data_IF_036125332909
#
_entry.id   IF_036125332909
#
_cell.length_a   1.000
_cell.length_b   1.000
_cell.length_c   1.000
_cell.angle_alpha   90.00
_cell.angle_beta   90.00
_cell.angle_gamma   90.00
#
_symmetry.space_group_name_H-M   'P 1'
#
loop_
_entity.id
_entity.type
_entity.pdbx_description
1 polymer ?
#
# COMPACT_ATOMS: atom_id res chain seq x y z
N UNK A 1 18.93 -22.17 7.34
CA UNK A 1 18.47 -21.55 8.47
C UNK A 1 19.43 -20.00 8.53
N UNK A 2 20.65 -20.10 8.88
CA UNK A 2 21.33 -18.92 9.49
C UNK A 2 21.08 -17.58 8.18
N UNK A 3 20.33 -17.35 6.83
CA UNK A 3 20.43 -16.45 6.07
C UNK A 3 19.54 -15.38 6.47
N UNK A 4 18.43 -16.08 7.24
CA UNK A 4 17.04 -15.51 7.65
C UNK A 4 17.39 -14.60 9.11
N UNK A 5 18.37 -14.92 9.70
CA UNK A 5 18.71 -14.30 10.67
C UNK A 5 19.15 -12.93 10.62
N UNK A 6 20.50 -12.89 9.45
CA UNK A 6 20.96 -11.52 8.95
C UNK A 6 20.54 -10.65 8.38
N UNK A 7 18.75 -10.45 7.57
CA UNK A 7 19.09 -9.43 7.25
C UNK A 7 19.31 -9.50 5.34
N UNK A 8 19.90 -10.59 5.61
CA UNK A 8 20.40 -11.05 3.55
C UNK A 8 19.71 -11.10 2.77
N UNK A 9 18.61 -11.48 3.20
CA UNK A 9 17.24 -11.15 1.70
C UNK A 9 16.95 -10.03 1.20
N UNK A 10 17.25 -8.85 1.56
CA UNK A 10 17.55 -7.83 0.99
C UNK A 10 18.91 -7.32 0.64
N UNK A 11 19.52 -8.18 0.13
CA UNK A 11 21.12 -7.63 -0.28
C UNK A 11 20.96 -8.33 -1.77
N UNK A 12 20.31 -9.53 -1.91
CA UNK A 12 20.44 -10.18 -3.49
C UNK A 12 18.96 -10.60 -3.36
N UNK A 13 18.95 -10.72 -4.90
CA UNK A 13 17.67 -10.81 -5.28
C UNK A 13 16.50 -10.06 -6.44
N UNK A 14 16.12 -10.30 -7.02
CA UNK A 14 15.04 -10.05 -8.37
C UNK A 14 14.34 -9.05 -7.45
N UNK A 15 14.29 -8.50 -6.03
CA UNK A 15 13.26 -7.35 -5.75
C UNK A 15 14.12 -6.48 -5.61
N UNK A 16 15.60 -6.74 -5.26
CA UNK A 16 16.75 -5.74 -4.90
C UNK A 16 16.83 -5.07 -6.44
N UNK A 17 16.78 -6.05 -7.16
CA UNK A 17 17.45 -5.18 -8.64
C UNK A 17 16.85 -4.51 -9.52
N UNK A 18 15.29 -4.38 -9.19
CA UNK A 18 14.36 -3.76 -9.53
C UNK A 18 14.63 -2.26 -9.31
N UNK A 19 14.65 -1.48 -10.25
CA UNK A 19 15.03 0.46 -10.37
C UNK A 19 13.62 1.05 -9.54
N UNK A 20 12.37 0.25 -9.40
CA UNK A 20 11.29 1.17 -8.80
C UNK A 20 11.21 0.22 -7.36
N UNK A 21 12.29 -0.42 -6.88
CA UNK A 21 12.13 -0.70 -5.54
C UNK A 21 12.07 0.05 -4.79
N UNK A 22 11.60 0.64 -3.63
CA UNK A 22 11.69 1.30 -2.46
C UNK A 22 12.55 1.18 -1.71
N UNK A 23 13.44 2.38 -1.50
CA UNK A 23 14.79 2.32 -0.75
C UNK A 23 14.50 1.45 0.75
N UNK A 24 15.27 0.90 1.26
CA UNK A 24 14.80 -0.07 2.21
C UNK A 24 14.55 0.60 3.67
N UNK A 25 15.12 1.90 3.46
CA UNK A 25 13.90 2.51 4.68
C UNK A 25 12.46 2.14 4.98
N UNK A 26 11.51 2.27 3.66
CA UNK A 26 10.59 2.25 3.75
C UNK A 26 9.86 1.12 4.02
N UNK A 27 10.58 0.06 4.28
CA UNK A 27 9.76 -1.18 4.99
C UNK A 27 9.55 -0.95 6.68
N UNK A 28 10.10 0.05 7.39
CA UNK A 28 9.56 0.53 8.41
C UNK A 28 8.31 1.01 8.74
N UNK A 29 7.39 1.05 7.32
CA UNK A 29 6.15 1.39 7.94
C UNK A 29 5.49 0.44 8.02
N UNK A 30 5.39 -0.68 7.60
CA UNK A 30 5.05 -1.99 8.32
C UNK A 30 4.98 -2.13 9.99
N UNK A 31 6.05 -1.76 10.62
CA UNK A 31 5.85 -1.49 12.12
C UNK A 31 4.79 -0.30 12.60
N UNK A 32 4.85 0.62 11.43
CA UNK A 32 3.69 1.68 12.25
C UNK A 32 2.11 1.11 11.43
N UNK A 33 1.84 0.34 10.15
CA UNK A 33 0.91 -0.17 9.61
C UNK A 33 0.08 -1.56 10.84
N UNK A 34 1.06 -2.47 11.43
CA UNK A 34 1.01 -3.12 12.58
C UNK A 34 0.34 -2.84 13.69
N UNK A 35 1.13 -1.62 14.42
CA UNK A 35 0.75 -1.18 15.36
C UNK A 35 -0.90 -0.46 15.35
N UNK A 36 -0.61 0.47 14.35
CA UNK A 36 -2.60 1.15 14.02
C UNK A 36 -3.42 0.19 13.89
N UNK A 37 -2.93 -0.57 12.86
CA UNK A 37 -4.00 -1.99 12.85
C UNK A 37 -4.48 -3.12 14.12
N UNK A 38 -3.37 -2.76 15.26
CA UNK A 38 -3.59 -3.49 16.15
C UNK A 38 -4.48 -2.66 17.29
N UNK A 39 -4.24 -1.48 17.44
CA UNK A 39 -4.92 -0.40 18.17
C UNK A 39 -6.27 -0.35 17.57
N UNK A 40 -6.22 -0.33 16.35
CA UNK A 40 -7.84 -0.21 15.47
C UNK A 40 -8.69 -1.24 15.75
N UNK A 41 -7.99 -2.77 15.57
CA UNK A 41 -8.74 -4.01 16.21
C UNK A 41 -9.34 -4.28 17.76
N UNK A 42 -8.50 -3.38 18.37
CA UNK A 42 -8.90 -3.66 19.99
C UNK A 42 -10.13 -2.31 19.83
N UNK A 43 -9.80 -1.10 19.62
CA UNK A 43 -11.18 -0.20 19.34
C UNK A 43 -12.08 -1.00 18.33
N UNK A 44 -12.59 -1.34 17.74
CA UNK A 44 -13.09 -1.99 16.52
C UNK A 44 -13.81 -3.19 17.64
N UNK A 45 -13.08 -4.43 18.71
CA UNK A 45 -13.66 -4.95 19.53
C UNK A 45 -14.29 -4.43 20.55
N UNK A 46 -13.77 -3.38 20.80
CA UNK A 46 -14.65 -2.39 22.11
C UNK A 46 -15.94 -1.82 22.21
N UNK A 47 -15.73 -1.55 20.99
CA UNK A 47 -17.13 0.03 20.54
C UNK A 47 -17.83 -0.86 19.14
N UNK A 48 -17.29 -1.76 18.28
CA UNK A 48 -18.02 -1.73 16.92
C UNK A 48 -17.38 -0.73 16.36
N UNK A 49 -18.05 -0.65 14.55
CA UNK A 49 -18.36 0.08 14.39
C UNK A 49 -19.66 0.60 14.03
N UNK A 50 -20.43 0.02 14.60
CA UNK A 50 -21.69 0.06 15.02
C UNK A 50 -22.93 0.28 13.66
N UNK A 51 -22.49 -0.83 12.52
CA UNK A 51 -22.75 -0.42 11.06
C UNK A 51 -22.98 -1.91 11.00
N UNK A 52 -24.42 -1.92 9.84
CA UNK A 52 -24.50 -3.16 9.21
C UNK A 52 -23.78 -4.09 8.90
N UNK A 53 -22.57 -3.26 8.04
CA UNK A 53 -21.82 -4.02 7.02
C UNK A 53 -20.52 -4.14 8.20
N UNK A 54 -20.41 -3.73 9.50
CA UNK A 54 -19.62 -4.47 9.94
C UNK A 54 -18.82 -5.47 10.00
N UNK A 55 -19.95 -6.67 9.91
CA UNK A 55 -18.85 -8.31 9.57
C UNK A 55 -18.36 -8.09 8.82
N UNK A 56 -18.71 -7.44 7.32
CA UNK A 56 -18.09 -8.02 5.74
C UNK A 56 -16.45 -7.26 6.31
N UNK A 57 -16.38 -5.58 6.73
CA UNK A 57 -15.30 -5.22 6.35
C UNK A 57 -14.27 -5.99 7.94
N UNK A 58 -14.92 -6.70 8.72
CA UNK A 58 -14.39 -7.51 9.71
C UNK A 58 -13.78 -8.90 9.15
N UNK A 59 -14.53 -9.63 8.18
CA UNK A 59 -13.93 -10.43 7.32
C UNK A 59 -13.23 -10.23 6.45
N UNK A 60 -13.07 -8.82 5.77
CA UNK A 60 -12.26 -8.52 4.47
C UNK A 60 -10.79 -8.21 5.70
N UNK A 61 -10.98 -7.10 7.19
CA UNK A 61 -9.80 -7.40 7.68
C UNK A 61 -9.21 -8.85 8.34
N UNK A 62 -10.04 -9.94 8.39
CA UNK A 62 -9.18 -11.10 8.99
C UNK A 62 -8.22 -11.87 7.61
N UNK A 63 -8.86 -11.70 6.14
CA UNK A 63 -8.53 -11.83 4.95
C UNK A 63 -6.92 -11.19 4.89
N UNK A 64 -7.22 -9.76 5.03
CA UNK A 64 -6.13 -9.28 5.21
C UNK A 64 -4.92 -9.33 6.02
N UNK A 65 -5.17 -9.40 7.37
CA UNK A 65 -4.32 -10.13 8.37
C UNK A 65 -3.80 -11.48 8.21
N UNK A 66 -4.45 -12.33 7.97
CA UNK A 66 -3.59 -13.74 7.56
C UNK A 66 -3.13 -13.26 6.03
N UNK A 67 -3.38 -12.91 5.07
CA UNK A 67 -2.58 -12.03 4.02
C UNK A 67 -0.91 -12.05 4.55
N UNK A 68 -1.29 -10.88 5.31
CA UNK A 68 0.00 -10.35 5.60
C UNK A 68 0.98 -11.57 6.17
N UNK A 69 0.25 -12.47 7.24
CA UNK A 69 1.02 -13.79 8.12
C UNK A 69 1.03 -14.73 6.45
N UNK A 70 0.74 -14.86 5.85
CA UNK A 70 1.23 -15.66 4.15
C UNK A 70 2.24 -15.30 3.57
N UNK A 71 1.91 -13.96 3.46
CA UNK A 71 3.04 -13.04 2.58
C UNK A 71 4.35 -13.15 3.28
N UNK A 72 4.52 -12.73 4.75
CA UNK A 72 5.67 -12.80 5.34
C UNK A 72 6.54 -14.37 5.19
N UNK A 73 5.91 -15.64 5.40
CA UNK A 73 6.26 -16.27 5.10
C UNK A 73 6.49 -16.63 3.38
N UNK A 74 5.87 -16.64 1.97
CA UNK A 74 6.23 -16.50 0.86
C UNK A 74 7.48 -16.04 0.60
N UNK A 75 7.20 -14.62 1.13
CA UNK A 75 8.59 -14.00 0.54
C UNK A 75 9.89 -14.05 1.30
N UNK A 76 9.92 -15.19 2.34
CA UNK A 76 11.09 -15.37 2.84
C UNK A 76 11.39 -17.05 1.78
N UNK A 77 10.58 -17.43 1.11
CA UNK A 77 10.43 -18.46 0.51
C UNK A 77 10.80 -18.18 -1.10
N UNK A 78 11.19 -16.41 -1.60
CA UNK A 78 11.36 -16.03 -2.87
C UNK A 78 10.21 -16.45 -3.79
N UNK A 79 9.21 -16.62 -3.43
CA UNK A 79 7.77 -17.00 -3.83
C UNK A 79 7.83 -16.07 -4.91
N UNK A 80 7.63 -15.13 -5.86
CA UNK A 80 7.57 -13.85 -6.45
C UNK A 80 5.86 -13.72 -6.75
N UNK A 81 5.37 -14.52 -7.47
CA UNK A 81 4.11 -14.61 -7.90
C UNK A 81 3.25 -14.86 -6.84
N UNK A 82 3.81 -16.13 -6.55
CA UNK A 82 2.68 -15.74 -4.85
C UNK A 82 2.69 -14.52 -4.10
N UNK A 83 3.23 -13.75 -3.99
CA UNK A 83 3.64 -12.61 -3.15
C UNK A 83 2.49 -11.61 -3.86
N UNK A 84 2.91 -11.46 -5.38
CA UNK A 84 1.93 -10.77 -6.56
C UNK A 84 0.44 -10.97 -5.64
N UNK A 85 0.14 -12.14 -6.20
CA UNK A 85 -1.13 -12.78 -5.64
C UNK A 85 -2.19 -12.71 -4.04
N UNK A 86 -1.12 -12.57 -3.37
CA UNK A 86 -1.41 -12.66 -2.12
C UNK A 86 -1.78 -10.46 -1.70
N UNK A 87 -0.99 -9.52 -2.33
CA UNK A 87 -0.99 -8.31 -1.86
C UNK A 87 -2.10 -8.01 -3.06
N UNK A 88 -2.41 -8.76 -4.10
CA UNK A 88 -3.52 -8.28 -4.83
C UNK A 88 -5.06 -8.53 -3.96
N UNK A 89 -5.03 -9.52 -3.49
CA UNK A 89 -6.28 -10.08 -2.74
C UNK A 89 -6.14 -9.20 -1.25
N UNK A 90 -5.56 -8.87 -0.75
CA UNK A 90 -5.17 -7.88 0.22
C UNK A 90 -5.65 -6.54 0.17
N UNK A 91 -5.11 -6.12 -1.25
CA UNK A 91 -5.47 -4.46 -1.59
C UNK A 91 -6.90 -5.08 -1.88
N UNK A 92 -7.72 -6.07 -2.75
CA UNK A 92 -8.90 -5.90 -2.99
C UNK A 92 -9.59 -6.05 -1.59
N UNK A 93 -9.36 -6.46 -0.71
CA UNK A 93 -9.83 -6.90 0.46
C UNK A 93 -9.83 -5.23 1.35
N UNK A 94 -9.10 -4.68 1.18
CA UNK A 94 -8.79 -3.31 1.61
C UNK A 94 -9.44 -2.39 1.23
N UNK A 95 -9.06 -2.74 -0.15
CA UNK A 95 -10.33 -1.47 -1.13
C UNK A 95 -12.03 -1.25 -0.72
N UNK A 96 -12.50 -2.82 -0.58
CA UNK A 96 -13.34 -3.05 0.27
C UNK A 96 -13.88 -2.25 1.06
N UNK A 97 -12.73 -2.42 2.46
CA UNK A 97 -13.25 -1.73 3.49
C UNK A 97 -13.05 -0.71 3.43
N UNK A 98 -12.19 0.04 2.57
CA UNK A 98 -12.20 2.02 2.59
C UNK A 98 -13.46 1.97 1.93
N UNK A 99 -13.98 1.68 1.01
CA UNK A 99 -14.74 2.14 0.72
C UNK A 99 -16.17 2.06 1.38
N UNK A 100 -16.82 0.79 2.01
CA UNK A 100 -17.26 1.04 3.25
C UNK A 100 -17.19 2.00 4.38
N UNK A 101 -15.97 1.99 5.01
CA UNK A 101 -15.72 3.27 5.84
C UNK A 101 -15.80 4.68 5.01
N UNK A 102 -15.56 5.01 3.70
CA UNK A 102 -15.59 6.25 2.94
C UNK A 102 -17.29 6.20 2.77
N UNK A 103 -18.02 5.48 1.98
CA UNK A 103 -19.27 5.91 1.35
C UNK A 103 -20.37 5.73 2.63
N UNK A 104 -20.51 4.87 3.26
CA UNK A 104 -21.37 4.55 4.52
C UNK A 104 -21.14 4.92 5.64
N UNK A 105 -20.01 5.99 5.35
CA UNK A 105 -19.41 6.88 6.98
C UNK A 105 -20.64 7.28 7.78
N UNK A 106 -21.89 7.72 7.41
CA UNK A 106 -23.14 8.37 8.02
C UNK A 106 -23.58 6.85 8.69
N UNK A 107 -23.82 5.57 8.21
CA UNK A 107 -24.20 4.56 8.81
C UNK A 107 -23.24 4.46 10.37
N UNK A 108 -22.43 4.61 10.43
CA UNK A 108 -21.39 4.46 11.91
C UNK A 108 -22.00 5.20 13.05
N UNK A 109 -21.91 4.01 14.11
CA UNK A 109 -22.70 5.20 15.26
C UNK A 109 -21.49 4.84 16.30
N UNK A 110 -20.45 4.30 16.22
CA UNK A 110 -19.66 4.22 16.86
C UNK A 110 -18.98 5.94 17.28
N UNK A 111 -18.08 5.70 18.09
CA UNK A 111 -17.33 7.31 18.68
C UNK A 111 -16.51 7.56 17.64
N UNK A 112 -16.77 8.92 17.03
CA UNK A 112 -15.92 9.43 16.22
C UNK A 112 -14.53 9.06 15.95
N UNK A 113 -14.01 9.30 17.38
CA UNK A 113 -12.16 9.13 17.03
C UNK A 113 -12.23 7.59 16.57
N UNK A 114 -13.17 5.98 16.77
CA UNK A 114 -12.95 5.20 16.23
C UNK A 114 -13.04 4.88 15.02
N UNK A 115 -13.46 5.93 14.54
CA UNK A 115 -14.48 5.86 13.19
C UNK A 115 -12.98 6.41 11.93
N UNK A 116 -12.15 7.44 12.76
CA UNK A 116 -11.34 8.21 12.26
C UNK A 116 -9.83 7.21 12.17
N UNK A 117 -9.96 6.46 13.66
CA UNK A 117 -8.90 5.73 13.68
C UNK A 117 -8.87 4.44 12.15
N UNK A 118 -10.02 3.74 12.12
CA UNK A 118 -10.02 2.64 11.41
C UNK A 118 -9.96 3.50 9.48
N UNK A 119 -10.36 4.61 9.67
CA UNK A 119 -10.39 5.09 8.07
C UNK A 119 -8.87 5.29 7.89
N UNK A 120 -7.95 5.81 8.84
CA UNK A 120 -6.94 6.68 8.62
C UNK A 120 -5.93 4.97 8.67
N UNK A 121 -6.37 3.77 9.49
CA UNK A 121 -5.34 2.91 9.26
C UNK A 121 -5.76 2.09 8.50
N UNK A 122 -6.77 1.53 7.57
CA UNK A 122 -7.06 1.05 6.87
C UNK A 122 -6.79 1.64 5.54
N UNK A 123 -6.56 2.84 5.49
CA UNK A 123 -6.30 3.36 4.35
C UNK A 123 -4.67 3.79 4.37
N UNK A 124 -4.12 3.81 5.18
CA UNK A 124 -2.64 4.16 5.06
C UNK A 124 -1.80 2.46 4.64
N UNK A 125 -2.36 1.60 5.24
CA UNK A 125 -2.20 0.27 4.73
C UNK A 125 -2.68 -0.39 3.48
N UNK A 126 -4.22 0.48 2.74
CA UNK A 126 -4.18 -0.08 1.39
C UNK A 126 -3.36 0.84 0.57
N UNK A 127 -3.12 1.72 0.82
CA UNK A 127 -2.36 2.78 0.62
C UNK A 127 -0.70 2.06 -0.06
N UNK A 128 0.19 1.76 0.94
CA UNK A 128 1.12 1.01 0.83
C UNK A 128 1.48 -0.29 -0.02
N UNK A 129 -0.13 -0.90 0.46
CA UNK A 129 -0.33 -2.11 -0.49
C UNK A 129 -0.15 -2.06 -1.73
N UNK A 130 -1.91 -1.17 -2.35
CA UNK A 130 -1.72 -0.92 -3.78
C UNK A 130 -0.73 -0.88 -4.39
N UNK A 131 0.88 0.08 -3.96
CA UNK A 131 1.66 0.89 -4.50
C UNK A 131 2.81 -0.64 -4.67
N UNK A 132 2.56 -1.80 -3.20
CA UNK A 132 3.43 -2.46 -3.40
C UNK A 132 3.20 -3.47 -4.01
N UNK A 133 1.58 -3.79 -4.99
CA UNK A 133 1.25 -4.67 -6.06
C UNK A 133 1.91 -4.92 -7.16
N UNK A 134 2.56 -3.21 -7.48
CA UNK A 134 3.39 -3.11 -9.08
C UNK A 134 4.69 -3.63 -8.53
N UNK A 135 5.03 -3.14 -7.41
CA UNK A 135 6.44 -3.91 -7.21
C UNK A 135 6.87 -5.05 -6.78
N UNK A 136 5.94 -5.70 -6.48
CA UNK A 136 5.74 -7.31 -6.64
C UNK A 136 5.88 -7.53 -8.11
N UNK A 137 4.96 -7.13 -8.73
CA UNK A 137 4.65 -7.66 -10.24
C UNK A 137 5.69 -7.28 -10.93
N UNK A 138 6.81 -6.19 -10.79
CA UNK A 138 8.35 -6.01 -11.13
C UNK A 138 9.08 -7.06 -11.16
N UNK A 139 9.06 -7.60 -9.45
CA UNK A 139 10.06 -8.19 -9.23
C UNK A 139 9.96 -9.62 -9.63
N UNK A 140 8.94 -9.99 -9.79
CA UNK A 140 8.20 -11.47 -10.31
C UNK A 140 8.37 -11.48 -12.17
N UNK A 141 8.43 -10.04 -12.71
CA UNK A 141 8.53 -10.28 -13.96
C UNK A 141 10.50 -10.40 -14.54
N UNK A 142 11.41 -9.62 -13.27
CA UNK A 142 12.42 -9.72 -13.29
C UNK A 142 13.38 -11.36 -13.15
N UNK A 143 12.77 -12.23 -12.11
CA UNK A 143 12.53 -13.54 -12.13
C UNK A 143 12.44 -14.08 -12.90
N UNK A 144 11.18 -13.78 -13.53
CA UNK A 144 11.03 -14.71 -14.85
C UNK A 144 11.62 -14.47 -16.37
N UNK A 145 12.60 -13.63 -15.39
CA UNK A 145 13.71 -13.38 -16.85
C UNK A 145 13.95 -11.79 -17.43
N UNK A 146 13.10 -11.23 -17.05
CA UNK A 146 12.87 -9.85 -17.68
C UNK A 146 14.24 -8.66 -17.65
N UNK A 147 14.83 -8.07 -18.18
CA UNK A 147 15.83 -7.06 -17.65
C UNK A 147 15.55 -5.90 -16.51
N UNK A 148 16.32 -6.23 -15.75
CA UNK A 148 16.36 -5.14 -14.37
C UNK A 148 17.25 -4.01 -14.66
N UNK A 149 18.02 -3.74 -15.59
CA UNK A 149 18.29 -2.28 -16.44
C UNK A 149 17.84 -1.78 -17.52
N UNK A 150 16.15 -2.25 -17.87
CA UNK A 150 15.30 -1.87 -18.77
C UNK A 150 14.76 -0.82 -17.97
N UNK A 151 15.13 0.41 -18.25
CA UNK A 151 14.28 1.64 -17.92
C UNK A 151 12.86 1.25 -18.18
N UNK A 152 12.00 0.88 -19.80
CA UNK A 152 11.13 0.91 -20.46
C UNK A 152 9.99 1.05 -19.97
N UNK A 153 9.78 -0.57 -19.26
CA UNK A 153 9.14 -1.31 -19.25
C UNK A 153 8.69 -0.84 -17.58
N UNK A 154 9.46 -0.53 -17.08
CA UNK A 154 9.56 -0.15 -15.48
C UNK A 154 8.79 0.93 -14.97
N UNK A 155 9.14 1.68 -16.47
CA UNK A 155 8.81 3.28 -16.59
C UNK A 155 6.84 2.84 -16.81
N UNK A 156 6.54 1.90 -17.57
CA UNK A 156 5.29 1.44 -17.70
C UNK A 156 4.50 1.00 -16.54
N UNK A 157 5.15 0.43 -15.73
CA UNK A 157 4.80 0.05 -14.34
C UNK A 157 4.52 0.98 -13.40
N UNK A 158 5.38 2.41 -13.32
CA UNK A 158 5.09 2.52 -12.51
C UNK A 158 3.97 3.69 -12.81
N UNK A 159 4.10 4.25 -14.21
CA UNK A 159 2.75 4.74 -14.37
C UNK A 159 1.41 4.29 -14.02
N UNK A 160 1.72 2.95 -14.22
CA UNK A 160 0.42 2.27 -14.22
C UNK A 160 -0.48 2.11 -12.89
N UNK A 161 1.35 1.73 -11.58
CA UNK A 161 0.83 1.76 -10.48
C UNK A 161 0.66 3.88 -9.96
N UNK A 162 0.59 4.64 -10.52
CA UNK A 162 0.53 6.26 -10.07
C UNK A 162 -1.21 6.55 -10.96
N UNK A 163 -1.72 5.73 -11.45
CA UNK A 163 -2.65 6.27 -12.52
C UNK A 163 -3.78 4.96 -11.42
N UNK A 164 -3.48 4.34 -10.79
CA UNK A 164 -4.06 3.73 -9.82
C UNK A 164 -4.38 4.17 -8.89
N UNK A 165 -3.36 4.78 -8.29
CA UNK A 165 -2.96 5.79 -7.22
C UNK A 165 -4.01 7.09 -7.14
N UNK A 166 -3.86 7.51 -8.64
CA UNK A 166 -4.58 8.88 -8.74
C UNK A 166 -6.06 8.47 -8.69
N UNK A 167 -6.65 7.20 -9.27
CA UNK A 167 -8.06 7.17 -9.76
C UNK A 167 -8.39 6.64 -7.85
N UNK A 168 -7.75 5.45 -7.38
CA UNK A 168 -8.14 5.25 -5.70
C UNK A 168 -8.22 6.41 -4.82
N UNK A 169 -7.32 7.59 -5.07
CA UNK A 169 -7.51 8.58 -4.57
C UNK A 169 -8.89 9.71 -4.45
N UNK A 170 -9.21 9.96 -5.51
CA UNK A 170 -10.61 10.41 -6.27
C UNK A 170 -11.72 9.41 -5.54
N UNK A 171 -11.98 8.25 -6.03
CA UNK A 171 -12.72 7.05 -5.29
C UNK A 171 -13.26 7.22 -4.07
N UNK A 172 -11.60 7.38 -3.37
CA UNK A 172 -11.75 7.31 -1.66
C UNK A 172 -12.01 9.01 -1.53
N UNK A 173 -12.10 9.93 -2.08
CA UNK A 173 -12.66 10.62 -1.50
C UNK A 173 -11.01 12.13 -0.87
N UNK A 174 -10.30 11.33 -1.68
CA UNK A 174 -8.96 12.01 -0.65
C UNK A 174 -8.53 11.85 1.14
N UNK A 175 -9.19 10.66 0.82
CA UNK A 175 -8.67 10.19 2.34
C UNK A 175 -7.56 10.06 3.12
N UNK A 176 -6.71 10.86 4.16
CA UNK A 176 -6.11 11.24 4.69
C UNK A 176 -4.85 9.52 4.59
N UNK A 177 -5.44 8.85 4.87
CA UNK A 177 -4.66 8.06 5.12
C UNK A 177 -3.79 6.69 3.99
N UNK A 178 -5.02 7.36 3.13
CA UNK A 178 -4.72 6.35 1.63
C UNK A 178 -3.67 6.77 0.98
N UNK A 179 -3.66 8.53 0.90
CA UNK A 179 -2.78 9.65 0.51
C UNK A 179 -1.03 9.13 0.86
N UNK A 180 -1.53 9.19 2.52
CA UNK A 180 -0.25 9.24 2.74
C UNK A 180 0.74 7.59 2.72
N UNK A 181 0.23 6.74 2.62
CA UNK A 181 0.66 5.26 2.43
C UNK A 181 1.14 5.53 0.96
N UNK A 182 0.17 6.15 -0.06
CA UNK A 182 0.81 6.14 -1.13
C UNK A 182 2.23 7.37 -1.29
N UNK A 183 1.53 8.33 -0.75
CA UNK A 183 3.20 9.05 -0.80
C UNK A 183 4.38 8.68 -0.24
N UNK A 184 4.63 7.97 0.73
CA UNK A 184 5.00 6.76 1.35
C UNK A 184 6.15 6.39 0.59
N UNK A 185 5.07 5.08 -0.17
CA UNK A 185 5.99 4.53 -1.54
C UNK A 185 6.16 5.08 -2.24
N UNK A 186 5.79 5.90 -2.83
CA UNK A 186 6.14 6.72 -4.01
C UNK A 186 7.31 7.73 -3.67
N UNK A 187 7.56 7.79 -2.72
CA UNK A 187 9.08 8.60 -2.44
C UNK A 187 9.89 8.11 -2.19
N UNK A 188 9.46 6.64 -1.33
CA UNK A 188 10.46 5.56 -1.21
C UNK A 188 10.73 5.08 -2.28
N UNK A 189 10.00 4.92 -4.11
CA UNK A 189 10.56 4.45 -4.59
C UNK A 189 11.12 5.58 -5.99
N UNK A 190 11.00 6.65 -5.46
CA UNK A 190 12.18 7.74 -5.61
C UNK A 190 13.40 7.84 -5.01
N UNK A 191 13.64 7.68 -4.43
CA UNK A 191 15.18 7.73 -3.43
C UNK A 191 15.81 6.40 -3.87
N UNK A 192 15.03 5.28 -4.06
CA UNK A 192 15.75 3.84 -4.54
C UNK A 192 15.95 4.01 -6.16
N UNK A 193 14.93 4.75 -6.72
CA UNK A 193 15.30 4.38 -8.09
C UNK A 193 16.68 5.34 -8.53
N UNK A 194 16.81 6.92 -7.57
CA UNK A 194 18.26 7.67 -7.08
C UNK A 194 18.96 7.24 -7.02
N UNK A 195 18.96 5.70 -6.01
CA UNK A 195 20.32 5.13 -5.72
C UNK A 195 20.75 4.05 -6.31
N UNK A 196 19.70 3.84 -7.35
CA UNK A 196 20.07 3.10 -8.66
C UNK A 196 20.38 3.54 -9.63
N UNK A 197 21.12 4.90 -9.84
CA UNK A 197 21.46 5.64 -11.18
C UNK A 197 20.26 5.60 -11.84
N UNK A 198 18.62 5.88 -11.87
CA UNK A 198 17.94 6.04 -12.88
C UNK A 198 17.11 6.70 -12.42
N UNK A 199 17.48 8.42 -13.02
CA UNK A 199 16.99 9.29 -12.79
C UNK A 199 15.42 9.91 -13.39
N UNK A 200 15.67 9.05 -14.25
CA UNK A 200 14.01 9.25 -15.55
C UNK A 200 13.22 8.36 -14.33
N UNK A 201 13.15 7.07 -13.55
CA UNK A 201 12.16 6.33 -13.10
C UNK A 201 12.05 7.21 -11.67
N UNK A 202 13.27 7.81 -10.44
CA UNK A 202 13.60 8.91 -9.49
C UNK A 202 12.40 9.93 -10.65
N UNK A 203 12.55 10.60 -10.46
CA UNK A 203 12.08 11.57 -11.17
C UNK A 203 10.25 11.59 -11.56
N UNK A 204 9.75 10.53 -12.27
CA UNK A 204 8.39 9.92 -12.70
C UNK A 204 7.75 9.74 -11.20
N UNK A 205 8.17 9.03 -10.52
CA UNK A 205 8.14 8.90 -8.82
C UNK A 205 7.46 9.82 -8.16
N UNK A 206 8.35 11.34 -7.99
CA UNK A 206 8.15 12.16 -7.79
C UNK A 206 7.00 12.81 -8.29
N UNK A 207 6.97 12.96 -9.94
CA UNK A 207 5.84 13.41 -10.15
C UNK A 207 4.58 12.97 -9.98
N UNK A 208 4.88 11.47 -9.80
CA UNK A 208 3.22 10.33 -9.49
C UNK A 208 3.17 11.09 -7.90
N UNK A 209 3.36 11.40 -6.64
CA UNK A 209 3.92 11.88 -5.38
C UNK A 209 2.89 13.08 -5.67
N UNK A 210 3.76 14.27 -6.20
CA UNK A 210 3.14 15.60 -6.29
C UNK A 210 1.75 15.49 -7.03
N UNK A 211 1.31 14.35 -8.13
CA UNK A 211 0.06 14.35 -8.43
C UNK A 211 -0.91 13.79 -7.53
N UNK A 212 -0.44 12.77 -6.83
CA UNK A 212 -1.75 12.13 -5.81
C UNK A 212 -1.81 13.31 -4.87
N UNK A 213 -0.63 13.84 -4.10
CA UNK A 213 -1.00 15.21 -3.01
C UNK A 213 -1.31 16.42 -3.81
N UNK A 214 -1.72 16.59 -4.93
CA UNK A 214 -2.58 18.12 -5.41
C UNK A 214 -3.77 17.36 -5.48
N UNK A 215 -4.37 16.14 -6.06
CA UNK A 215 -5.57 15.37 -6.06
C UNK A 215 -6.07 15.11 -4.84
N UNK A 216 -5.40 15.02 -3.83
CA UNK A 216 -5.82 14.69 -2.45
C UNK A 216 -6.41 16.35 -2.04
N UNK A 217 -5.10 17.21 -1.72
CA UNK A 217 -6.08 18.38 -1.98
C UNK A 217 -7.22 18.60 -2.49
N UNK A 218 -7.41 18.86 -3.42
CA UNK A 218 -8.21 19.39 -4.39
C UNK A 218 -9.93 18.33 -3.85
N UNK A 219 -9.89 17.25 -3.70
CA UNK A 219 -10.69 16.75 -3.23
C UNK A 219 -11.09 16.78 -1.94
N UNK A 220 -10.36 17.27 -0.78
CA UNK A 220 -10.66 17.73 0.43
C UNK A 220 -11.09 18.70 0.49
N UNK A 221 -10.63 20.18 -0.21
CA UNK A 221 -11.38 21.41 -0.57
C UNK A 221 -12.65 21.00 -0.89
N UNK A 222 -12.70 20.52 -1.90
CA UNK A 222 -13.87 20.15 -2.60
C UNK A 222 -15.34 19.64 -1.56
N UNK A 223 -14.64 18.96 -0.49
CA UNK A 223 -15.44 18.58 0.88
C UNK A 223 -15.60 19.40 1.83
N UNK A 224 -14.85 20.47 1.96
CA UNK A 224 -15.04 21.25 2.74
C UNK A 224 -16.19 22.60 2.25
N UNK A 225 -16.72 23.01 0.88
CA UNK A 225 -17.09 23.21 0.02
C UNK A 225 -18.20 23.35 0.17
N UNK A 226 -18.83 21.86 0.27
CA UNK A 226 -20.33 21.29 0.60
C UNK A 226 -20.80 21.24 1.58
#
# INVERSE_FOLDING_TARGET
MSRAVNGEFLKSGATNQALITPAGYAFSLWGLITLLSTVTAVAVVRHGLGSSWETDALIDASVVFVGFSVWLVVAAQDWLWASVVVFVVMAVALAHIMWLLVRHRAEMTCPRWVAVLATVSFGLYLGWSSIAVFANVTAALIGAGWSAFAVGWQFVVLVAASLAAVVATVLLRGTPGYAAGVLWALVAIAIGASQRDSAALSVTAVVAAVAVAAVTVVQQLRARAR
#
